data_IF_163212456169
#
_entry.id   IF_163212456169
#
_cell.length_a   1.000
_cell.length_b   1.000
_cell.length_c   1.000
_cell.angle_alpha   90.00
_cell.angle_beta   90.00
_cell.angle_gamma   90.00
#
_symmetry.space_group_name_H-M   'P 1'
#
loop_
_entity.id
_entity.type
_entity.pdbx_description
1 polymer ?
#
# COMPACT_ATOMS: atom_id res chain seq x y z
N UNK A 1 -40.43 -22.28 1.78
CA UNK A 1 -39.90 -21.39 0.87
C UNK A 1 -38.81 -20.59 1.52
N UNK A 2 -37.71 -20.41 0.84
CA UNK A 2 -36.54 -20.11 1.32
C UNK A 2 -36.65 -18.51 1.92
N UNK A 3 -35.93 -17.81 2.75
CA UNK A 3 -36.12 -16.71 3.24
C UNK A 3 -35.01 -15.34 2.78
N UNK A 4 -35.69 -15.01 2.12
CA UNK A 4 -34.64 -13.73 1.32
C UNK A 4 -33.86 -13.05 2.42
N UNK A 5 -32.41 -13.12 2.31
CA UNK A 5 -31.36 -12.30 2.92
C UNK A 5 -30.88 -11.05 2.44
N UNK A 6 -30.08 -10.44 3.13
CA UNK A 6 -29.42 -8.99 2.47
C UNK A 6 -28.53 -9.23 2.69
N UNK A 7 -27.15 -8.76 1.38
CA UNK A 7 -25.74 -9.19 1.99
C UNK A 7 -24.89 -7.75 1.96
N UNK A 8 -24.67 -7.22 3.23
CA UNK A 8 -23.85 -6.16 3.54
C UNK A 8 -22.00 -6.22 3.61
N UNK A 9 -21.58 -5.71 2.57
CA UNK A 9 -19.98 -5.71 2.37
C UNK A 9 -19.56 -4.63 2.94
N UNK A 10 -18.79 -4.15 4.07
CA UNK A 10 -17.61 -3.53 4.72
C UNK A 10 -16.43 -3.78 4.21
N UNK A 11 -15.36 -2.72 3.76
CA UNK A 11 -14.06 -2.42 4.22
C UNK A 11 -13.60 -1.85 4.70
N UNK A 12 -12.27 -2.07 5.50
CA UNK A 12 -11.50 -1.43 6.17
C UNK A 12 -10.19 -2.18 6.26
N UNK A 13 -9.39 -1.14 5.71
CA UNK A 13 -9.25 0.53 6.02
C UNK A 13 -9.68 1.10 4.98
N UNK A 14 -10.69 1.63 4.41
CA UNK A 14 -10.76 2.53 3.33
C UNK A 14 -10.51 4.28 3.19
N UNK A 15 -9.70 5.05 2.59
CA UNK A 15 -8.34 4.69 2.14
C UNK A 15 -7.60 3.57 2.19
N UNK A 16 -7.19 2.38 2.01
CA UNK A 16 -5.71 2.06 2.24
C UNK A 16 -5.15 1.87 1.74
N UNK A 17 -3.77 2.32 2.20
CA UNK A 17 -2.02 2.34 1.65
C UNK A 17 -2.07 1.05 0.94
N UNK A 18 -0.98 1.53 -0.17
CA UNK A 18 0.01 0.54 -0.69
C UNK A 18 1.03 -0.09 0.14
N UNK A 19 0.63 -2.13 0.11
CA UNK A 19 1.24 -2.72 1.76
C UNK A 19 0.70 -3.32 2.44
N UNK A 20 -0.59 -2.73 2.47
CA UNK A 20 -1.44 -2.78 3.77
C UNK A 20 -2.51 -4.28 3.17
N UNK A 21 -2.66 -4.59 4.20
CA UNK A 21 -3.39 -5.67 4.41
C UNK A 21 -4.96 -4.82 4.86
N UNK A 22 -6.14 -5.49 3.54
CA UNK A 22 -7.50 -5.29 3.78
C UNK A 22 -8.12 -6.11 4.10
N UNK A 23 -9.02 -5.73 5.14
CA UNK A 23 -9.96 -6.80 5.80
C UNK A 23 -11.34 -6.28 5.07
N UNK A 24 -11.99 -7.31 4.61
CA UNK A 24 -13.78 -7.15 4.02
C UNK A 24 -14.42 -8.30 4.51
N UNK A 25 -15.45 -7.52 5.24
CA UNK A 25 -16.69 -8.14 5.86
C UNK A 25 -17.71 -8.03 5.53
N UNK A 26 -18.22 -9.42 5.24
CA UNK A 26 -20.14 -9.69 4.71
C UNK A 26 -20.64 -9.92 5.99
N UNK A 27 -22.00 -9.31 5.94
CA UNK A 27 -22.85 -9.45 6.98
C UNK A 27 -24.19 -10.16 6.03
N UNK A 28 -24.61 -11.37 6.12
CA UNK A 28 -25.68 -11.66 5.51
C UNK A 28 -26.87 -11.68 6.72
N UNK A 29 -28.02 -10.82 6.30
CA UNK A 29 -28.86 -10.14 6.89
C UNK A 29 -30.21 -10.82 6.40
N UNK A 30 -30.70 -12.40 7.10
CA UNK A 30 -31.91 -12.74 6.84
C UNK A 30 -32.98 -12.26 7.11
N UNK A 31 -34.04 -11.97 6.44
CA UNK A 31 -35.53 -11.64 6.67
C UNK A 31 -36.69 -12.27 7.32
N UNK A 32 -35.89 -13.21 8.37
CA UNK A 32 -36.55 -14.37 8.83
C UNK A 32 -35.93 -14.83 10.37
N UNK A 33 -36.36 -15.99 10.69
CA UNK A 33 -35.93 -16.68 11.82
C UNK A 33 -34.50 -17.50 10.98
N UNK A 34 -33.81 -17.82 11.96
CA UNK A 34 -32.80 -18.44 12.35
C UNK A 34 -31.51 -17.57 11.71
N UNK A 35 -30.57 -17.97 11.89
CA UNK A 35 -28.74 -17.63 10.89
C UNK A 35 -28.20 -18.21 9.77
N UNK A 36 -28.09 -17.44 8.73
CA UNK A 36 -27.43 -18.03 7.53
C UNK A 36 -26.45 -18.76 7.50
N UNK A 37 -25.96 -20.16 6.66
CA UNK A 37 -24.93 -20.51 6.80
C UNK A 37 -24.60 -20.65 5.89
N UNK A 38 -23.00 -21.35 5.17
CA UNK A 38 -22.51 -21.46 3.95
C UNK A 38 -21.22 -20.29 3.73
N UNK A 39 -21.19 -19.65 2.35
CA UNK A 39 -19.84 -18.99 2.26
C UNK A 39 -20.52 -17.93 1.20
N UNK A 40 -20.04 -16.79 1.75
CA UNK A 40 -19.80 -15.77 0.43
C UNK A 40 -18.29 -15.50 -0.30
N UNK A 41 -18.37 -15.47 -1.17
CA UNK A 41 -17.41 -15.43 -2.29
C UNK A 41 -17.05 -14.21 -2.71
N UNK A 42 -15.84 -13.41 -2.21
CA UNK A 42 -15.72 -11.94 -2.12
C UNK A 42 -14.71 -11.71 -4.17
N UNK A 43 -15.19 -11.23 -4.77
CA UNK A 43 -14.87 -11.25 -6.02
C UNK A 43 -14.33 -9.40 -6.12
N UNK A 44 -12.87 -9.80 -6.52
CA UNK A 44 -12.20 -8.07 -6.10
C UNK A 44 -11.91 -7.91 -7.53
N UNK A 45 -12.21 -6.24 -8.49
CA UNK A 45 -11.93 -5.99 -9.98
C UNK A 45 -10.19 -6.03 -9.62
N UNK A 46 -9.32 -6.75 -10.72
CA UNK A 46 -7.95 -6.65 -10.19
C UNK A 46 -7.10 -7.43 -9.19
N UNK A 47 -7.98 -8.03 -8.96
CA UNK A 47 -7.37 -8.69 -7.18
C UNK A 47 -7.46 -10.17 -7.06
N UNK A 48 -7.53 -10.85 -6.08
CA UNK A 48 -7.65 -12.26 -6.07
C UNK A 48 -9.32 -12.11 -5.40
N UNK A 49 -9.88 -13.51 -5.95
CA UNK A 49 -11.74 -13.81 -5.79
C UNK A 49 -10.71 -14.57 -4.06
N UNK A 50 -11.70 -14.60 -3.60
CA UNK A 50 -11.20 -15.07 -1.88
C UNK A 50 -12.55 -15.25 -1.64
N UNK A 51 -13.10 -16.41 -0.79
CA UNK A 51 -14.21 -17.12 -0.25
C UNK A 51 -14.19 -17.00 1.47
N UNK A 52 -14.98 -16.75 2.18
CA UNK A 52 -15.33 -16.63 3.32
C UNK A 52 -16.37 -17.43 4.03
N UNK A 53 -15.91 -18.07 5.14
CA UNK A 53 -17.51 -19.26 5.43
C UNK A 53 -18.34 -18.58 6.64
N UNK A 54 -19.41 -18.12 6.85
CA UNK A 54 -20.25 -17.54 7.45
C UNK A 54 -19.95 -17.93 9.04
N UNK A 55 -19.84 -17.24 9.70
CA UNK A 55 -20.10 -17.67 11.28
C UNK A 55 -21.16 -16.97 12.12
N UNK A 56 -22.41 -16.77 12.85
CA UNK A 56 -23.29 -16.53 13.42
C UNK A 56 -23.99 -15.46 12.08
N UNK A 57 -23.58 -15.58 10.57
CA UNK A 57 -24.27 -14.66 9.37
C UNK A 57 -23.37 -13.35 9.06
N UNK A 58 -22.31 -13.50 9.74
CA UNK A 58 -21.00 -12.51 9.51
C UNK A 58 -19.72 -13.77 8.71
N UNK A 59 -18.85 -13.09 8.50
CA UNK A 59 -17.88 -13.47 7.99
C UNK A 59 -16.69 -12.14 7.51
N UNK A 60 -15.24 -12.76 7.81
CA UNK A 60 -13.95 -11.65 7.43
C UNK A 60 -12.98 -11.89 6.68
N UNK A 61 -12.50 -11.64 5.74
CA UNK A 61 -11.40 -12.18 5.09
C UNK A 61 -10.77 -11.20 4.77
N UNK A 62 -9.23 -10.79 4.83
CA UNK A 62 -7.80 -10.21 4.77
C UNK A 62 -7.42 -10.62 3.50
N UNK A 63 -7.37 -9.37 2.77
CA UNK A 63 -6.56 -9.47 1.36
C UNK A 63 -5.54 -8.37 1.66
N UNK A 64 -4.40 -9.21 1.58
CA UNK A 64 -3.20 -7.87 1.86
C UNK A 64 -3.08 -7.99 -0.14
N UNK A 65 -1.49 -6.37 -0.07
CA UNK A 65 -0.82 -6.11 -1.53
C UNK A 65 -2.01 -6.01 -2.26
N UNK A 66 -3.06 -5.39 -2.11
CA UNK A 66 -4.18 -4.65 -3.21
C UNK A 66 -2.84 -3.53 -4.04
N UNK A 67 -3.14 -3.33 -5.38
CA UNK A 67 -2.58 -2.41 -6.20
C UNK A 67 -2.99 -1.27 -6.01
N UNK A 68 -1.91 -0.17 -6.37
CA UNK A 68 -2.39 0.89 -6.59
C UNK A 68 -3.46 1.40 -7.18
N UNK A 69 -4.99 2.08 -6.85
CA UNK A 69 -6.04 1.98 -7.34
C UNK A 69 -7.72 1.89 -6.61
N UNK A 70 -8.54 1.96 -7.32
CA UNK A 70 -9.88 1.80 -7.21
C UNK A 70 -10.11 0.16 -7.55
N UNK A 71 -10.68 -0.55 -6.77
CA UNK A 71 -10.73 -1.92 -6.51
C UNK A 71 -12.59 -2.24 -5.99
N UNK A 72 -13.27 -2.76 -7.12
CA UNK A 72 -14.51 -3.00 -6.75
C UNK A 72 -14.71 -4.36 -5.80
N UNK A 73 -15.61 -4.51 -4.93
CA UNK A 73 -15.42 -5.78 -4.23
C UNK A 73 -16.92 -6.24 -4.46
N UNK A 74 -17.24 -7.31 -4.69
CA UNK A 74 -18.88 -7.45 -4.73
C UNK A 74 -18.62 -8.82 -3.99
N UNK A 75 -19.37 -9.27 -2.76
CA UNK A 75 -19.80 -10.02 -1.64
C UNK A 75 -20.86 -10.67 -2.45
N UNK A 76 -20.71 -12.29 -2.70
CA UNK A 76 -21.80 -12.81 -3.49
C UNK A 76 -22.06 -13.90 -2.57
N UNK A 77 -23.07 -14.44 -2.20
CA UNK A 77 -23.67 -15.15 -0.91
C UNK A 77 -24.75 -16.33 -1.93
N UNK A 78 -24.48 -17.40 -1.83
CA UNK A 78 -24.99 -18.22 -2.79
C UNK A 78 -26.74 -18.77 -2.03
N UNK A 79 -26.55 -18.63 -1.01
CA UNK A 79 -27.79 -19.12 0.04
C UNK A 79 -27.97 -20.83 0.58
N UNK A 80 -28.66 -21.10 1.34
CA UNK A 80 -28.45 -22.08 1.60
C UNK A 80 -29.91 -23.09 1.59
N UNK A 81 -30.32 -24.41 2.12
CA UNK A 81 -31.65 -24.65 1.94
C UNK A 81 -32.50 -24.06 2.72
N UNK A 82 -32.26 -22.82 3.57
CA UNK A 82 -33.24 -22.27 4.35
C UNK A 82 -33.56 -20.79 3.63
N UNK A 83 -32.25 -20.34 3.19
CA UNK A 83 -32.03 -18.60 2.73
C UNK A 83 -32.06 -18.82 1.64
N UNK A 84 -32.30 -17.65 1.08
CA UNK A 84 -32.60 -17.74 -0.66
C UNK A 84 -30.66 -16.68 -0.72
N UNK A 85 -30.26 -17.06 -1.91
CA UNK A 85 -28.83 -16.18 -2.28
C UNK A 85 -28.76 -14.42 -2.30
N UNK A 86 -28.13 -13.94 -2.17
CA UNK A 86 -27.96 -12.07 -2.10
C UNK A 86 -26.62 -11.66 -1.96
N UNK A 87 -26.37 -11.04 -2.71
CA UNK A 87 -25.00 -10.01 -3.40
C UNK A 87 -25.32 -8.68 -2.01
N UNK A 88 -23.91 -8.35 -1.96
CA UNK A 88 -23.43 -6.84 -1.65
C UNK A 88 -22.01 -6.42 -2.33
N UNK A 89 -22.37 -5.20 -2.19
CA UNK A 89 -20.99 -4.59 -3.24
C UNK A 89 -20.60 -3.45 -2.28
N UNK A 90 -19.05 -2.98 -2.47
CA UNK A 90 -18.22 -1.72 -2.23
C UNK A 90 -16.81 -2.05 -2.90
N UNK A 91 -16.70 -0.54 -2.58
CA UNK A 91 -15.22 0.20 -2.84
C UNK A 91 -14.55 0.29 -2.74
N UNK A 92 -12.94 -0.27 -2.84
CA UNK A 92 -11.95 0.18 -2.11
C UNK A 92 -10.82 0.83 -2.91
N UNK A 93 -10.59 2.15 -2.36
CA UNK A 93 -9.59 3.05 -2.60
C UNK A 93 -7.70 2.73 -2.30
N UNK A 94 -6.83 1.86 -2.85
CA UNK A 94 -5.61 1.93 -2.45
C UNK A 94 -4.74 3.06 -2.84
N UNK A 95 -4.14 3.77 -2.22
CA UNK A 95 -3.39 4.66 -2.55
C UNK A 95 -2.07 4.44 -2.59
N UNK A 96 -1.18 5.18 -2.59
CA UNK A 96 0.57 5.67 -2.52
C UNK A 96 0.65 5.63 -1.56
N UNK A 97 1.71 4.52 -0.77
CA UNK A 97 2.19 5.36 0.64
C UNK A 97 3.27 6.46 0.55
N UNK A 98 3.03 7.76 1.80
CA UNK A 98 3.40 8.50 1.91
C UNK A 98 4.73 8.08 2.14
N UNK A 99 6.45 8.87 1.95
CA UNK A 99 7.93 8.54 2.63
C UNK A 99 8.03 9.83 2.57
N UNK A 100 9.24 9.72 3.82
CA UNK A 100 9.82 10.57 4.31
C UNK A 100 11.20 10.91 3.56
N UNK A 101 11.95 11.34 3.16
CA UNK A 101 13.12 12.10 2.99
C UNK A 101 14.15 12.72 3.75
N UNK A 102 15.43 12.21 4.40
CA UNK A 102 16.36 12.61 5.22
C UNK A 102 17.89 12.71 4.53
N UNK A 103 18.21 13.87 4.54
CA UNK A 103 19.48 14.52 3.95
C UNK A 103 20.90 14.66 4.80
N UNK A 104 21.67 13.59 4.78
CA UNK A 104 23.33 13.89 5.44
C UNK A 104 24.01 13.94 4.59
N UNK A 105 25.22 15.03 5.13
CA UNK A 105 26.51 15.45 4.78
C UNK A 105 27.20 14.50 5.83
N UNK A 106 28.61 14.31 5.22
CA UNK A 106 30.03 13.89 5.76
C UNK A 106 30.72 14.01 5.11
N UNK A 107 32.37 14.94 5.73
CA UNK A 107 31.97 15.58 6.86
C UNK A 107 30.99 16.93 6.86
N UNK A 108 30.79 17.64 7.82
CA UNK A 108 30.34 18.79 7.49
C UNK A 108 30.61 19.06 9.58
N UNK A 109 31.21 20.28 9.23
CA UNK A 109 31.91 21.11 8.24
C UNK A 109 32.98 20.33 7.60
N UNK A 110 33.05 20.50 6.25
CA UNK A 110 34.34 19.92 5.27
C UNK A 110 35.18 21.03 4.92
N UNK A 111 36.23 20.79 4.73
CA UNK A 111 37.47 21.72 4.03
C UNK A 111 37.31 21.60 2.91
N UNK A 112 38.37 22.80 1.70
CA UNK A 112 38.13 23.03 0.87
C UNK A 112 39.08 21.86 0.29
N UNK A 113 38.62 21.00 -0.60
CA UNK A 113 38.96 19.82 -1.08
C UNK A 113 38.69 18.53 -0.82
N UNK A 114 38.15 18.67 0.12
CA UNK A 114 37.64 17.31 1.63
C UNK A 114 36.79 16.63 -0.19
N UNK A 115 36.18 15.55 0.33
CA UNK A 115 35.57 14.93 -0.22
C UNK A 115 34.11 14.80 0.60
N UNK A 116 32.84 15.18 -0.17
CA UNK A 116 31.77 15.25 0.79
C UNK A 116 30.93 13.98 0.32
N UNK A 117 30.33 13.37 1.06
CA UNK A 117 29.84 12.09 0.79
C UNK A 117 28.27 12.56 1.10
N UNK A 118 27.12 12.28 0.90
CA UNK A 118 25.96 13.03 1.03
C UNK A 118 24.84 11.75 1.00
N UNK A 119 24.32 11.11 1.82
CA UNK A 119 23.47 10.11 1.90
C UNK A 119 22.15 10.45 1.94
N UNK A 120 21.58 10.31 1.26
CA UNK A 120 19.75 10.20 1.43
C UNK A 120 19.20 8.99 2.09
N UNK A 121 17.98 8.62 2.88
CA UNK A 121 17.77 8.09 3.41
C UNK A 121 15.91 8.21 3.06
N UNK A 122 15.62 7.39 2.35
CA UNK A 122 13.85 7.26 2.45
C UNK A 122 13.34 6.20 2.59
N UNK A 123 12.43 6.67 3.85
CA UNK A 123 11.51 5.93 4.43
C UNK A 123 10.61 5.67 4.22
N UNK A 124 9.30 4.86 3.74
CA UNK A 124 8.07 4.67 3.71
C UNK A 124 7.20 5.07 5.17
N UNK A 125 6.21 5.92 5.23
CA UNK A 125 5.36 6.05 6.15
C UNK A 125 4.68 5.56 6.64
N UNK A 126 4.60 4.64 8.27
CA UNK A 126 3.59 3.75 8.30
C UNK A 126 1.69 4.42 8.49
N UNK A 127 0.85 3.21 7.89
CA UNK A 127 1.48 2.15 7.80
C UNK A 127 1.25 1.43 6.18
N UNK A 128 1.74 2.32 5.69
CA UNK A 128 2.82 2.21 4.29
C UNK A 128 3.55 1.29 4.30
N UNK A 129 3.95 0.04 3.83
CA UNK A 129 4.67 -1.01 3.71
C UNK A 129 5.43 -1.07 2.23
N UNK A 130 6.93 -1.27 2.18
CA UNK A 130 7.42 -1.16 0.61
C UNK A 130 8.84 -0.15 0.59
N UNK A 131 9.71 -0.58 -0.10
CA UNK A 131 10.85 0.02 -0.15
C UNK A 131 10.48 1.08 -0.93
N UNK A 132 10.83 2.01 -0.53
CA UNK A 132 10.17 3.33 -1.89
C UNK A 132 11.27 2.67 -3.21
N UNK A 133 10.97 2.74 -4.32
CA UNK A 133 11.44 2.41 -5.33
C UNK A 133 11.40 3.81 -6.25
N UNK A 134 12.60 4.92 -6.35
CA UNK A 134 12.42 6.02 -7.33
C UNK A 134 13.98 6.61 -7.40
N UNK A 135 13.92 7.58 -8.15
CA UNK A 135 15.28 8.45 -8.24
C UNK A 135 15.67 9.15 -7.06
N UNK A 136 16.65 9.23 -6.47
CA UNK A 136 16.36 10.92 -5.57
C UNK A 136 17.38 11.50 -6.01
N UNK A 137 16.97 12.95 -6.85
CA UNK A 137 17.81 13.74 -7.42
C UNK A 137 18.84 14.94 -6.29
N UNK A 138 19.80 14.76 -6.28
CA UNK A 138 20.85 15.56 -5.48
C UNK A 138 20.96 17.03 -6.13
N UNK A 139 20.78 17.90 -5.73
CA UNK A 139 21.13 19.52 -6.43
C UNK A 139 21.73 20.26 -5.05
N UNK A 140 22.93 20.40 -5.73
CA UNK A 140 23.65 21.28 -4.84
C UNK A 140 24.32 22.42 -5.08
N UNK A 141 24.02 23.13 -4.45
CA UNK A 141 24.14 24.78 -4.38
C UNK A 141 25.68 25.31 -4.05
N UNK A 142 26.57 26.06 -4.91
CA UNK A 142 27.55 26.30 -4.48
C UNK A 142 29.11 26.14 -5.80
N UNK A 143 30.07 27.13 -6.24
CA UNK A 143 31.01 26.91 -7.04
C UNK A 143 31.57 25.57 -7.25
N UNK A 144 31.02 24.99 -8.07
CA UNK A 144 31.18 23.08 -8.49
C UNK A 144 30.20 22.40 -7.61
N UNK A 145 28.95 23.14 -7.48
CA UNK A 145 27.45 22.09 -7.46
C UNK A 145 26.90 21.83 -8.63
N UNK A 146 26.33 20.45 -8.78
CA UNK A 146 25.60 19.80 -9.62
C UNK A 146 24.64 18.87 -9.46
N UNK A 147 23.78 18.56 -10.77
CA UNK A 147 22.73 17.73 -10.23
C UNK A 147 22.75 16.28 -10.10
N UNK A 148 22.76 15.34 -9.16
CA UNK A 148 22.93 14.34 -9.07
C UNK A 148 22.16 13.29 -8.82
N UNK A 149 21.79 12.64 -10.11
CA UNK A 149 20.34 11.55 -10.35
C UNK A 149 21.07 10.35 -9.54
N UNK A 150 20.31 9.88 -8.93
CA UNK A 150 20.62 8.24 -8.36
C UNK A 150 19.95 7.42 -8.28
N UNK A 151 19.13 6.02 -8.52
CA UNK A 151 18.56 4.98 -8.44
C UNK A 151 18.66 4.45 -6.97
N UNK A 152 17.69 4.80 -6.28
CA UNK A 152 16.99 4.47 -4.64
C UNK A 152 17.24 2.66 -4.83
N UNK A 153 17.93 2.29 -4.62
CA UNK A 153 18.15 0.44 -4.41
C UNK A 153 18.17 0.37 -3.22
N UNK A 154 17.21 0.45 -2.05
CA UNK A 154 16.93 0.56 -0.59
C UNK A 154 16.76 1.48 -0.13
N UNK A 155 17.03 2.00 1.07
CA UNK A 155 15.83 2.82 1.93
C UNK A 155 17.70 3.68 2.64
N UNK A 156 18.87 3.52 2.12
CA UNK A 156 19.83 4.66 2.39
C UNK A 156 20.34 4.35 1.51
N UNK A 157 21.01 5.44 0.52
CA UNK A 157 22.44 5.44 -0.76
C UNK A 157 23.55 6.51 -0.73
N UNK A 158 24.59 5.99 -0.70
CA UNK A 158 25.70 6.91 -0.56
C UNK A 158 26.15 7.65 -2.01
N UNK A 159 25.97 8.36 -2.57
CA UNK A 159 27.00 9.46 -2.89
C UNK A 159 28.22 9.76 -2.49
N UNK A 160 29.49 8.93 -3.14
CA UNK A 160 30.25 10.34 -3.04
C UNK A 160 30.30 11.61 -3.84
N UNK A 161 30.51 12.66 -3.58
CA UNK A 161 30.60 13.79 -4.24
C UNK A 161 32.60 13.31 -4.96
N UNK A 162 32.40 13.27 -6.28
CA UNK A 162 33.51 12.86 -7.68
C UNK A 162 34.41 14.19 -6.44
N UNK A 163 35.90 13.50 -6.21
CA UNK A 163 36.56 14.88 -5.86
C UNK A 163 36.82 15.49 -7.23
N UNK A 164 36.51 16.67 -6.99
CA UNK A 164 37.10 18.29 -8.09
C UNK A 164 38.21 17.77 -8.92
N UNK A 165 38.49 16.97 -10.06
CA UNK A 165 39.66 16.24 -10.41
C UNK A 165 40.32 17.80 -10.82
N UNK A 166 41.23 18.39 -10.01
CA UNK A 166 42.54 18.89 -10.40
C UNK A 166 42.27 20.50 -11.14
N UNK A 167 42.67 21.50 -9.94
CA UNK A 167 42.98 22.70 -10.29
C UNK A 167 44.09 22.38 -11.03
N UNK A 168 43.96 23.60 -11.90
CA UNK A 168 44.92 23.72 -12.93
C UNK A 168 46.03 24.50 -12.57
N UNK A 169 47.40 24.31 -12.16
CA UNK A 169 48.64 25.10 -12.09
C UNK A 169 49.63 25.00 -13.19
N UNK A 170 50.77 26.16 -13.31
CA UNK A 170 50.56 27.23 -13.20
C UNK A 170 49.70 28.11 -14.21
#
# INVERSE_FOLDING_TARGET
MATPTITLVTVSPNPATFGQSVTLTATVIPLGTGTPTGDVTFVITGGPTVTGTLSGGTTSVTVPNLSVGAHAVLGNYNGDTNFSPSTGANVILVVQSATTTSVSSSPDPSTLGDSVTFTATVTPVAPGAGVPTGTVTFIIGGSGGGAFVQPLSGASRCCPSTPWASAPTP
#
